data_IF_259059537135
#
_entry.id   IF_259059537135
#
_cell.length_a   1.000
_cell.length_b   1.000
_cell.length_c   1.000
_cell.angle_alpha   90.00
_cell.angle_beta   90.00
_cell.angle_gamma   90.00
#
_symmetry.space_group_name_H-M   'P 1'
#
loop_
_entity.id
_entity.type
_entity.pdbx_description
1 polymer ?
#
# COMPACT_ATOMS: atom_id res chain seq x y z
N UNK A 1 -0.23 -9.66 -26.46
CA UNK A 1 -0.15 -8.79 -26.31
C UNK A 1 1.05 -8.93 -26.55
N UNK A 2 1.70 -8.02 -27.40
CA UNK A 2 3.59 -7.83 -27.53
C UNK A 2 3.90 -7.80 -26.59
N UNK A 3 4.97 -8.44 -26.27
CA UNK A 3 5.65 -8.64 -25.11
C UNK A 3 7.22 -8.15 -25.86
N UNK A 4 7.97 -7.10 -24.01
CA UNK A 4 9.64 -6.49 -24.77
C UNK A 4 9.83 -7.25 -23.60
N UNK A 5 11.16 -7.47 -23.86
CA UNK A 5 12.49 -7.29 -22.62
C UNK A 5 12.83 -6.32 -22.98
N UNK A 6 12.99 -6.00 -21.50
CA UNK A 6 13.72 -4.72 -20.61
C UNK A 6 15.03 -5.00 -19.86
N UNK A 7 16.38 -4.87 -19.81
CA UNK A 7 17.50 -5.10 -19.02
C UNK A 7 17.33 -3.98 -18.03
N UNK A 8 17.18 -4.06 -17.03
CA UNK A 8 16.94 -3.10 -15.45
C UNK A 8 18.41 -3.22 -14.67
N UNK A 9 18.71 -2.54 -14.01
CA UNK A 9 19.96 -2.64 -12.45
C UNK A 9 19.55 -3.72 -11.99
N UNK A 10 20.17 -4.60 -11.43
CA UNK A 10 20.22 -5.39 -10.25
C UNK A 10 19.03 -4.87 -9.12
N UNK A 11 19.57 -3.34 -9.00
CA UNK A 11 19.02 -2.70 -7.73
C UNK A 11 17.56 -2.55 -8.33
N UNK A 12 17.04 -1.97 -8.97
CA UNK A 12 15.57 -2.08 -9.36
C UNK A 12 14.93 -3.58 -9.57
N UNK A 13 15.86 -4.33 -9.75
CA UNK A 13 14.96 -5.89 -9.78
C UNK A 13 14.67 -6.09 -8.08
N UNK A 14 15.54 -5.71 -7.33
CA UNK A 14 15.09 -6.26 -6.10
C UNK A 14 14.46 -5.18 -5.44
N UNK A 15 13.85 -3.99 -5.81
CA UNK A 15 13.01 -3.67 -5.19
C UNK A 15 11.77 -3.96 -6.15
N UNK A 16 11.67 -4.15 -7.19
CA UNK A 16 10.37 -4.73 -7.57
C UNK A 16 10.12 -6.26 -6.92
N UNK A 17 11.22 -6.97 -6.82
CA UNK A 17 10.78 -8.25 -6.22
C UNK A 17 10.34 -8.42 -4.95
N UNK A 18 10.40 -7.43 -4.11
CA UNK A 18 10.05 -6.99 -2.40
C UNK A 18 8.76 -6.55 -2.42
N UNK A 19 8.36 -5.60 -3.73
CA UNK A 19 7.03 -4.69 -3.71
C UNK A 19 5.86 -5.60 -4.71
N UNK A 20 6.41 -6.65 -5.36
CA UNK A 20 5.55 -7.84 -5.87
C UNK A 20 4.88 -8.42 -5.44
N UNK A 21 3.22 -8.32 -5.58
CA UNK A 21 2.54 -10.01 -5.10
C UNK A 21 2.63 -10.81 -4.98
N UNK A 22 2.32 -11.29 -4.51
CA UNK A 22 2.53 -13.13 -4.58
C UNK A 22 1.57 -13.35 -5.87
N UNK A 23 0.36 -13.55 -6.42
CA UNK A 23 -0.14 -13.49 -7.30
C UNK A 23 -0.18 -12.32 -8.63
N UNK A 24 0.42 -11.69 -8.32
CA UNK A 24 0.70 -10.38 -9.54
C UNK A 24 2.03 -10.75 -10.41
N UNK A 25 1.94 -10.11 -11.51
CA UNK A 25 3.23 -10.48 -12.61
C UNK A 25 4.34 -8.91 -12.51
N UNK A 26 5.70 -9.23 -12.93
CA UNK A 26 6.08 -7.88 -12.93
C UNK A 26 5.51 -6.65 -14.01
N UNK A 27 4.97 -7.30 -15.05
CA UNK A 27 4.19 -6.51 -15.97
C UNK A 27 3.45 -5.52 -14.79
N UNK A 28 2.62 -6.28 -14.62
CA UNK A 28 0.85 -5.70 -13.73
C UNK A 28 1.62 -4.92 -12.46
N UNK A 29 3.15 -5.15 -11.84
CA UNK A 29 3.73 -4.22 -11.10
C UNK A 29 3.41 -3.37 -11.68
N UNK A 30 4.57 -3.27 -12.46
CA UNK A 30 5.03 -1.39 -13.12
C UNK A 30 3.64 -0.61 -14.16
N UNK A 31 2.92 -1.81 -14.13
CA UNK A 31 1.49 -0.88 -14.44
C UNK A 31 0.64 -0.43 -13.21
N UNK A 32 1.02 -1.21 -12.22
CA UNK A 32 0.10 -0.74 -11.03
C UNK A 32 0.64 1.05 -10.27
N UNK A 33 2.42 0.65 -10.46
CA UNK A 33 3.26 2.34 -10.15
C UNK A 33 2.92 3.35 -11.02
N UNK A 34 2.87 3.01 -12.30
CA UNK A 34 2.57 3.53 -13.27
C UNK A 34 1.34 4.26 -12.92
N UNK A 35 0.27 3.31 -12.62
CA UNK A 35 -0.85 4.15 -12.48
C UNK A 35 -1.03 5.13 -11.37
N UNK A 36 -0.54 4.76 -10.02
CA UNK A 36 -0.50 5.19 -8.89
C UNK A 36 0.42 6.51 -8.76
N UNK A 37 0.78 6.79 -10.11
CA UNK A 37 1.49 8.48 -10.12
C UNK A 37 0.43 9.35 -10.47
N UNK A 38 -1.17 8.81 -10.62
CA UNK A 38 -2.01 9.23 -10.85
C UNK A 38 -2.60 9.39 -9.34
N UNK A 39 -2.74 10.26 -8.11
CA UNK A 39 -3.07 10.63 -7.28
C UNK A 39 -4.46 9.76 -7.47
N UNK A 40 -5.41 9.23 -6.63
CA UNK A 40 -6.87 8.87 -6.74
C UNK A 40 -7.38 9.74 -6.36
N UNK A 41 -8.67 10.20 -6.76
CA UNK A 41 -9.57 11.37 -6.41
C UNK A 41 -10.09 11.16 -5.71
N UNK A 42 -9.73 11.82 -3.74
CA UNK A 42 -10.39 11.45 -2.54
C UNK A 42 -11.80 11.65 -2.67
N UNK A 43 -12.43 12.18 -3.44
CA UNK A 43 -13.92 12.55 -3.33
C UNK A 43 -14.46 11.60 -4.02
N UNK A 44 -14.18 10.30 -4.77
CA UNK A 44 -14.56 9.05 -4.93
C UNK A 44 -15.37 8.18 -3.40
N UNK A 45 -14.19 8.49 -2.44
CA UNK A 45 -14.60 7.69 -1.41
C UNK A 45 -15.42 8.23 0.11
N UNK A 46 -15.80 9.87 -0.87
CA UNK A 46 -16.84 10.49 0.33
C UNK A 46 -18.13 9.54 0.17
N UNK A 47 -18.35 9.64 1.58
CA UNK A 47 -20.17 9.00 1.40
C UNK A 47 -20.17 7.34 1.62
N UNK A 48 -19.16 6.78 1.09
CA UNK A 48 -19.14 5.30 1.03
C UNK A 48 -19.38 4.73 2.44
N UNK A 49 -19.43 5.52 3.63
CA UNK A 49 -19.77 4.71 4.83
C UNK A 49 -21.19 5.46 5.28
N UNK A 50 -21.81 5.84 4.42
CA UNK A 50 -23.15 6.86 5.02
C UNK A 50 -24.31 6.58 5.65
N UNK A 51 -24.12 4.67 5.25
CA UNK A 51 -25.14 3.94 5.69
C UNK A 51 -24.59 2.48 6.98
N UNK A 52 -23.08 3.33 7.38
CA UNK A 52 -22.36 2.46 8.01
C UNK A 52 -22.66 3.34 9.69
N UNK A 53 -23.19 2.31 10.54
CA UNK A 53 -23.83 2.86 12.18
C UNK A 53 -22.64 3.26 12.98
N UNK A 54 -22.98 4.28 13.96
CA UNK A 54 -21.69 4.70 14.50
C UNK A 54 -20.98 3.54 15.46
N UNK A 55 -21.07 2.47 15.92
CA UNK A 55 -20.78 1.04 16.71
C UNK A 55 -19.45 0.72 15.70
N UNK A 56 -20.34 0.63 14.34
CA UNK A 56 -19.21 0.11 13.50
C UNK A 56 -17.75 0.72 12.76
N UNK A 57 -18.68 2.14 12.76
CA UNK A 57 -17.37 2.92 12.49
C UNK A 57 -16.07 3.56 13.70
N UNK A 58 -16.94 3.50 15.04
CA UNK A 58 -16.18 3.05 16.04
C UNK A 58 -14.80 1.65 16.03
N UNK A 59 -15.53 1.14 15.56
CA UNK A 59 -14.55 -0.21 15.82
C UNK A 59 -13.83 -0.45 14.24
N UNK A 60 -14.12 0.25 13.14
CA UNK A 60 -13.05 0.61 11.92
C UNK A 60 -11.79 1.72 13.05
N UNK A 61 -12.23 2.44 13.26
CA UNK A 61 -11.57 3.78 13.64
C UNK A 61 -10.56 2.97 14.44
N UNK A 62 -10.81 2.28 15.85
CA UNK A 62 -10.15 1.35 16.44
C UNK A 62 -8.85 0.54 15.93
N UNK A 63 -9.43 0.13 14.75
CA UNK A 63 -9.03 -1.43 14.09
C UNK A 63 -7.52 -0.56 13.62
N UNK A 64 -7.98 0.50 12.60
CA UNK A 64 -6.77 1.44 12.26
C UNK A 64 -6.13 2.07 12.85
N UNK A 65 -6.40 2.59 13.97
CA UNK A 65 -5.31 3.16 15.36
C UNK A 65 -4.72 2.12 15.89
N UNK A 66 -4.87 0.95 15.85
CA UNK A 66 -3.89 -0.19 16.55
C UNK A 66 -2.99 -0.60 15.71
N UNK A 67 -3.32 -0.74 13.91
CA UNK A 67 -2.71 -1.04 13.08
C UNK A 67 -1.16 -0.13 12.72
N UNK A 68 -1.68 1.27 12.67
CA UNK A 68 -0.82 2.35 13.02
C UNK A 68 0.12 1.88 14.09
N UNK A 69 -0.47 2.35 15.18
CA UNK A 69 0.34 1.91 16.35
C UNK A 69 1.53 1.12 16.42
N UNK A 70 1.02 -0.05 15.71
CA UNK A 70 1.81 -1.10 15.67
C UNK A 70 2.93 -0.94 14.52
N UNK A 71 2.73 -0.57 13.11
CA UNK A 71 3.30 -0.32 12.22
C UNK A 71 4.49 0.76 12.15
N UNK A 72 3.71 1.56 13.17
CA UNK A 72 4.64 2.77 13.67
C UNK A 72 6.07 2.39 15.05
N UNK A 73 4.98 1.44 15.62
CA UNK A 73 6.04 1.16 16.89
C UNK A 73 7.16 0.08 16.03
N UNK A 74 6.64 -0.20 15.01
CA UNK A 74 7.68 -1.26 14.35
C UNK A 74 8.68 -0.54 13.72
N UNK A 75 8.24 0.86 12.84
CA UNK A 75 9.62 1.59 12.40
C UNK A 75 10.13 1.82 13.41
N UNK A 76 9.91 2.35 14.44
CA UNK A 76 10.59 2.97 15.79
C UNK A 76 11.42 2.22 16.08
N UNK A 77 11.58 1.09 16.37
CA UNK A 77 12.31 0.33 17.22
C UNK A 77 13.16 -0.30 15.72
N UNK A 78 12.74 -0.43 14.46
CA UNK A 78 14.04 -0.46 13.76
C UNK A 78 14.53 0.82 13.28
N UNK A 79 14.39 1.99 13.52
CA UNK A 79 15.30 2.71 13.65
C UNK A 79 16.08 3.32 15.33
N UNK A 80 15.57 2.16 16.12
CA UNK A 80 16.87 2.49 17.46
C UNK A 80 16.11 3.66 18.50
N UNK A 81 15.25 3.33 18.77
CA UNK A 81 14.56 4.56 19.58
C UNK A 81 13.62 3.32 20.41
N UNK A 82 14.32 3.43 22.02
CA UNK A 82 13.49 2.94 23.18
C UNK A 82 12.33 4.11 23.63
N UNK A 83 11.53 3.18 24.39
CA UNK A 83 10.12 4.40 24.41
C UNK A 83 10.65 4.39 26.00
#
# INVERSE_FOLDING_TARGET
MATKTITILEEAYIQLLNDKREDESFSDEIIRWAKMKKRPDLRQFAGMWSDMGEDSCKTVKKIIEKGWDTSFNKSLKEMGYKK
#
